data_IF_653221465192
#
_entry.id   IF_653221465192
#
_cell.length_a   1.000
_cell.length_b   1.000
_cell.length_c   1.000
_cell.angle_alpha   90.00
_cell.angle_beta   90.00
_cell.angle_gamma   90.00
#
_symmetry.space_group_name_H-M   'P 1'
#
loop_
_entity.id
_entity.type
_entity.pdbx_description
1 polymer ?
#
# COMPACT_ATOMS: atom_id res chain seq x y z
N UNK A 1 -4.74 14.06 4.98
CA UNK A 1 -4.68 13.84 6.09
C UNK A 1 -4.55 15.87 6.57
N UNK A 2 -4.67 16.36 5.39
CA UNK A 2 -4.64 17.90 5.67
C UNK A 2 -5.68 18.53 6.71
N UNK A 3 -5.07 19.28 7.61
CA UNK A 3 -5.54 19.93 8.61
C UNK A 3 -5.30 19.18 10.00
N UNK A 4 -4.41 17.80 10.01
CA UNK A 4 -4.32 17.53 11.37
C UNK A 4 -2.91 17.54 11.60
N UNK A 5 -2.40 17.78 12.53
CA UNK A 5 -1.33 17.60 12.75
C UNK A 5 -0.73 16.69 13.60
N UNK A 6 0.31 15.90 13.50
CA UNK A 6 0.99 14.26 13.95
C UNK A 6 1.28 15.05 15.14
N UNK A 7 0.85 14.13 16.28
CA UNK A 7 1.41 14.26 17.09
C UNK A 7 2.12 13.00 17.93
N UNK A 8 2.26 12.12 17.23
CA UNK A 8 3.47 10.99 16.70
C UNK A 8 3.99 10.21 16.09
N UNK A 9 5.30 10.09 15.88
CA UNK A 9 5.70 9.52 14.45
C UNK A 9 6.25 7.99 15.39
N UNK A 10 5.57 6.55 15.06
CA UNK A 10 5.65 5.66 15.44
C UNK A 10 6.47 4.57 14.81
N UNK A 11 7.02 4.83 13.58
CA UNK A 11 7.56 4.14 13.23
C UNK A 11 8.06 4.07 11.85
N UNK A 12 8.77 3.58 10.49
CA UNK A 12 8.52 3.16 9.86
C UNK A 12 7.61 1.44 9.98
N UNK A 13 6.58 1.44 8.53
CA UNK A 13 6.09 -0.03 8.54
C UNK A 13 5.77 -0.01 7.03
N UNK A 14 6.03 -1.24 6.65
CA UNK A 14 6.10 -1.92 5.67
C UNK A 14 5.18 -3.33 5.18
N UNK A 15 4.56 -4.03 3.64
CA UNK A 15 4.18 -3.90 3.54
C UNK A 15 4.36 -4.78 2.37
N UNK A 16 4.33 -6.34 1.97
CA UNK A 16 5.22 -6.96 0.88
C UNK A 16 4.00 -7.94 0.56
N UNK A 17 4.24 -8.07 -0.73
CA UNK A 17 3.66 -9.40 -1.22
C UNK A 17 4.35 -10.48 -2.83
N UNK A 18 4.46 -10.95 -2.74
CA UNK A 18 4.78 -11.74 -3.87
C UNK A 18 4.26 -12.42 -4.91
N UNK A 19 4.58 -12.72 -6.09
CA UNK A 19 4.32 -13.10 -7.36
C UNK A 19 4.93 -14.32 -7.24
N UNK A 20 4.22 -15.66 -7.57
CA UNK A 20 5.40 -16.44 -7.07
C UNK A 20 6.14 -16.53 -8.93
N UNK A 21 6.64 -17.88 -9.13
CA UNK A 21 7.91 -17.74 -10.28
C UNK A 21 6.88 -18.55 -11.52
N UNK A 22 5.83 -19.12 -11.38
CA UNK A 22 5.15 -19.74 -12.19
C UNK A 22 4.03 -18.38 -12.80
N UNK A 23 3.69 -17.66 -11.99
CA UNK A 23 2.84 -16.67 -12.29
C UNK A 23 3.24 -15.60 -12.81
N UNK A 24 4.60 -15.12 -12.16
CA UNK A 24 5.83 -14.24 -12.82
C UNK A 24 6.06 -14.45 -14.21
N UNK A 25 6.20 -15.90 -14.46
CA UNK A 25 6.47 -15.92 -15.77
C UNK A 25 5.76 -16.56 -16.89
N UNK A 26 4.42 -16.44 -16.45
CA UNK A 26 3.23 -16.32 -17.31
C UNK A 26 3.01 -14.77 -17.66
N UNK A 27 3.38 -14.15 -16.30
CA UNK A 27 3.28 -12.59 -16.96
C UNK A 27 4.05 -11.97 -17.99
N UNK A 28 5.70 -12.15 -18.07
CA UNK A 28 6.27 -11.76 -18.74
C UNK A 28 6.39 -12.46 -20.07
N UNK A 29 5.86 -13.39 -20.40
CA UNK A 29 5.42 -14.10 -21.46
C UNK A 29 4.15 -13.44 -22.12
N UNK A 30 2.89 -12.99 -21.31
CA UNK A 30 1.94 -12.39 -21.84
C UNK A 30 2.84 -10.76 -22.40
N UNK A 31 3.61 -10.65 -21.72
CA UNK A 31 4.32 -8.87 -22.27
C UNK A 31 4.92 -9.42 -23.59
N UNK A 32 5.76 -10.44 -23.44
CA UNK A 32 6.39 -10.53 -25.39
C UNK A 32 5.11 -10.64 -26.10
N UNK A 33 4.20 -11.59 -26.17
CA UNK A 33 2.95 -11.61 -26.82
C UNK A 33 2.23 -10.21 -26.50
N UNK A 34 2.34 -9.40 -26.31
CA UNK A 34 1.06 -8.10 -26.24
C UNK A 34 0.20 -7.98 -27.33
N UNK A 35 -0.87 -8.37 -27.54
CA UNK A 35 -1.85 -8.26 -28.01
C UNK A 35 -2.91 -8.74 -27.10
N UNK A 36 -4.05 -7.47 -27.48
CA UNK A 36 -5.61 -7.62 -26.58
C UNK A 36 -4.96 -7.87 -25.12
N UNK A 37 -6.02 -9.06 -24.42
CA UNK A 37 -6.15 -8.95 -23.35
C UNK A 37 -5.08 -9.55 -22.35
N UNK A 38 -3.63 -9.25 -22.67
CA UNK A 38 -2.42 -10.03 -21.74
C UNK A 38 -1.91 -8.99 -21.06
N UNK A 39 -2.32 -7.91 -21.60
CA UNK A 39 -1.36 -6.69 -20.85
C UNK A 39 -3.16 -6.66 -19.33
N UNK A 40 -4.00 -6.78 -19.65
CA UNK A 40 -5.07 -6.34 -18.83
C UNK A 40 -5.06 -7.68 -17.59
N UNK A 41 -4.78 -8.76 -17.86
CA UNK A 41 -4.22 -9.68 -17.04
C UNK A 41 -2.98 -9.17 -15.91
N UNK A 42 -1.94 -8.83 -16.87
CA UNK A 42 -0.54 -8.88 -16.32
C UNK A 42 -1.25 -7.66 -15.14
N UNK A 43 -1.94 -6.81 -15.74
CA UNK A 43 -2.26 -5.33 -14.49
C UNK A 43 -3.37 -6.17 -13.30
N UNK A 44 -4.00 -6.55 -13.70
CA UNK A 44 -4.29 -7.35 -12.52
C UNK A 44 -3.87 -7.97 -11.82
N UNK A 45 -3.19 -8.99 -12.14
CA UNK A 45 -2.51 -9.42 -10.67
C UNK A 45 -1.44 -8.63 -10.02
N UNK A 46 -0.59 -7.56 -10.83
CA UNK A 46 0.27 -6.49 -10.29
C UNK A 46 -0.72 -5.75 -8.92
N UNK A 47 -2.00 -5.31 -10.01
CA UNK A 47 -2.61 -4.46 -9.14
C UNK A 47 -3.13 -5.43 -7.60
N UNK A 48 -3.37 -6.77 -7.78
CA UNK A 48 -3.82 -7.21 -6.84
C UNK A 48 -2.41 -7.92 -5.53
N UNK A 49 -1.36 -7.56 -6.06
CA UNK A 49 0.01 -7.83 -5.14
C UNK A 49 0.15 -6.51 -4.59
N UNK A 50 -0.58 -5.48 -5.62
CA UNK A 50 -0.47 -3.93 -4.37
C UNK A 50 -0.92 -3.76 -3.01
N UNK A 51 -2.33 -4.39 -4.04
CA UNK A 51 -3.41 -4.11 -2.58
C UNK A 51 -2.96 -5.42 -1.25
N UNK A 52 -2.26 -6.41 -1.80
CA UNK A 52 -2.23 -7.42 -0.52
C UNK A 52 -0.97 -6.60 0.00
N UNK A 53 -0.07 -6.20 -0.77
CA UNK A 53 1.45 -5.41 0.17
C UNK A 53 0.97 -4.35 1.14
N UNK A 54 -0.56 -3.31 0.45
CA UNK A 54 -1.37 -2.65 1.11
C UNK A 54 -1.65 -2.66 2.23
N UNK A 55 -2.25 -3.90 2.40
CA UNK A 55 -3.35 -4.26 3.34
C UNK A 55 -2.49 -4.84 4.50
N UNK A 56 -0.95 -4.91 4.19
CA UNK A 56 -0.06 -5.47 5.31
C UNK A 56 0.58 -4.66 5.42
N UNK A 57 1.25 -3.49 5.41
CA UNK A 57 1.28 -2.72 5.43
C UNK A 57 0.11 -1.96 6.73
N UNK A 58 -1.46 -1.20 6.05
CA UNK A 58 -1.89 -1.00 7.03
C UNK A 58 -1.55 -1.73 8.20
N UNK A 59 -1.98 -2.96 8.14
CA UNK A 59 -2.08 -3.89 9.51
C UNK A 59 -0.72 -4.01 10.29
N UNK A 60 0.16 -3.15 10.35
CA UNK A 60 1.40 -3.38 10.97
C UNK A 60 1.05 -2.07 11.84
N UNK A 61 0.69 -1.08 10.63
CA UNK A 61 0.63 0.37 11.18
C UNK A 61 -0.12 0.76 12.38
N UNK A 62 -1.52 -0.33 11.96
CA UNK A 62 -2.26 -0.70 12.96
C UNK A 62 -2.21 -1.25 14.46
N UNK A 63 -1.25 -2.24 14.07
CA UNK A 63 -0.53 -2.89 15.40
C UNK A 63 0.26 -1.57 15.91
N UNK A 64 0.61 -0.66 15.33
CA UNK A 64 1.36 0.15 16.29
C UNK A 64 0.75 1.25 17.03
N UNK A 65 -0.42 1.29 16.92
CA UNK A 65 -1.71 1.88 17.13
C UNK A 65 -1.94 3.41 16.40
N UNK A 66 -1.28 3.27 14.72
CA UNK A 66 -1.41 4.44 14.10
C UNK A 66 -3.05 4.84 14.02
N UNK A 67 -2.89 6.46 13.66
CA UNK A 67 -4.14 6.49 12.84
C UNK A 67 -3.97 7.18 11.63
N UNK A 68 -2.55 7.28 10.84
CA UNK A 68 -2.17 7.37 9.37
C UNK A 68 -1.18 6.92 9.40
N UNK A 69 -1.05 6.73 7.79
CA UNK A 69 0.77 6.25 6.97
C UNK A 69 0.85 7.22 6.52
N UNK A 70 2.25 8.21 6.15
CA UNK A 70 2.56 9.33 5.44
C UNK A 70 3.91 8.30 4.51
N UNK A 71 3.92 9.32 3.51
CA UNK A 71 5.06 8.84 2.47
C UNK A 71 5.13 7.87 1.87
N UNK A 72 3.97 6.92 2.02
CA UNK A 72 3.67 5.59 0.98
C UNK A 72 4.47 5.56 -0.65
N UNK A 73 5.33 4.78 -0.07
CA UNK A 73 6.06 4.42 -1.09
C UNK A 73 5.89 3.07 -1.81
N UNK A 74 5.90 2.55 -3.34
CA UNK A 74 5.51 1.44 -3.18
C UNK A 74 6.59 0.59 -4.34
N UNK A 75 7.47 -0.23 -3.86
CA UNK A 75 8.70 -0.45 -5.34
C UNK A 75 8.54 -2.24 -5.55
N UNK A 76 8.82 -2.01 -6.29
CA UNK A 76 8.92 -3.49 -6.91
C UNK A 76 10.45 -4.17 -7.40
N UNK A 77 10.78 -5.58 -6.95
CA UNK A 77 12.05 -6.09 -7.06
C UNK A 77 11.63 -7.20 -7.52
N UNK A 78 12.56 -7.83 -8.64
CA UNK A 78 12.58 -8.88 -8.94
C UNK A 78 13.47 -9.65 -8.36
N UNK A 79 13.02 -10.81 -7.58
CA UNK A 79 13.98 -11.97 -6.81
C UNK A 79 14.47 -12.90 -7.60
N UNK A 80 15.52 -13.10 -7.10
CA UNK A 80 16.12 -14.93 -7.98
C UNK A 80 16.65 -14.40 -9.36
N UNK A 81 17.47 -14.60 -9.58
CA UNK A 81 18.38 -14.48 -11.29
C UNK A 81 17.32 -15.04 -12.38
N UNK A 82 16.99 -16.31 -12.33
CA UNK A 82 16.95 -17.05 -13.07
C UNK A 82 15.07 -17.17 -13.16
N UNK A 83 14.77 -17.39 -12.34
CA UNK A 83 12.95 -17.64 -12.46
C UNK A 83 12.19 -16.41 -12.04
N UNK A 84 12.83 -15.38 -11.51
CA UNK A 84 12.28 -14.50 -11.19
C UNK A 84 10.96 -14.50 -10.39
N UNK A 85 10.83 -14.43 -9.44
CA UNK A 85 9.72 -13.50 -8.28
C UNK A 85 9.65 -12.29 -8.66
N UNK A 86 8.27 -11.51 -8.24
CA UNK A 86 8.16 -10.19 -7.89
C UNK A 86 8.26 -9.98 -7.23
N UNK A 87 8.39 -9.00 -6.02
CA UNK A 87 8.21 -8.85 -4.86
C UNK A 87 7.80 -7.37 -4.86
N UNK A 88 6.55 -6.75 -4.47
CA UNK A 88 6.11 -5.53 -3.99
C UNK A 88 6.05 -5.03 -2.75
N UNK A 89 6.96 -4.06 -2.69
CA UNK A 89 6.82 -3.79 -1.13
C UNK A 89 6.49 -2.07 -1.45
N UNK A 90 5.42 -2.36 0.23
CA UNK A 90 4.60 -0.53 0.43
C UNK A 90 5.57 -0.43 2.01
N UNK A 91 5.46 0.72 1.16
CA UNK A 91 6.40 1.39 3.03
C UNK A 91 6.15 3.17 3.27
N UNK A 92 5.89 3.18 4.42
CA UNK A 92 5.42 4.63 5.22
C UNK A 92 5.99 4.61 5.90
N UNK A 93 5.22 5.93 6.99
CA UNK A 93 5.69 6.07 8.57
C UNK A 93 4.44 6.38 9.54
N UNK A 94 4.54 5.39 10.08
CA UNK A 94 3.35 5.40 11.04
C UNK A 94 3.19 6.45 12.07
N UNK A 95 1.82 6.67 11.97
CA UNK A 95 1.84 8.33 12.67
C UNK A 95 0.44 8.12 13.52
N UNK A 96 0.54 8.90 14.58
CA UNK A 96 -0.69 9.20 15.72
C UNK A 96 -0.91 10.91 15.32
N UNK A 97 -2.12 11.19 15.01
CA UNK A 97 -2.65 12.38 14.29
C UNK A 97 -3.16 13.12 15.54
N UNK A 98 -3.22 14.21 16.21
CA UNK A 98 -4.08 14.73 16.78
C UNK A 98 -5.20 14.79 17.09
N UNK A 99 -6.05 14.44 17.76
CA UNK A 99 -6.82 14.72 17.52
C UNK A 99 -7.52 16.56 17.09
N UNK A 100 -8.73 15.86 16.65
CA UNK A 100 -9.56 17.11 15.83
C UNK A 100 -9.88 18.07 17.59
N UNK A 101 -9.74 19.32 16.56
CA UNK A 101 -9.76 20.55 18.01
C UNK A 101 -11.07 19.91 18.57
N UNK A 102 -11.32 20.39 19.59
CA UNK A 102 -12.41 20.24 20.40
C UNK A 102 -13.70 21.06 20.52
N UNK A 103 -13.67 21.38 19.14
CA UNK A 103 -14.97 22.63 18.59
C UNK A 103 -15.35 21.28 18.51
N UNK A 104 -16.75 21.00 18.38
CA UNK A 104 -17.64 20.34 17.69
C UNK A 104 -18.21 20.91 16.58
N UNK A 105 -17.42 22.09 16.05
CA UNK A 105 -17.98 22.09 14.87
C UNK A 105 -17.18 22.25 13.95
N UNK A 106 -15.68 21.68 14.68
CA UNK A 106 -14.98 21.43 13.28
C UNK A 106 -14.42 20.55 12.51
N UNK A 107 -15.52 19.35 12.51
CA UNK A 107 -15.53 18.73 11.20
C UNK A 107 -17.03 19.01 10.25
N UNK A 108 -17.14 18.99 9.55
CA UNK A 108 -18.39 19.44 9.01
C UNK A 108 -18.95 18.36 8.10
N UNK A 109 -18.38 16.80 8.50
CA UNK A 109 -18.70 15.67 7.79
C UNK A 109 -19.35 15.15 9.16
N UNK A 110 -19.06 15.80 10.11
CA UNK A 110 -19.76 15.57 11.59
C UNK A 110 -20.62 16.23 12.17
N UNK A 111 -21.12 16.85 11.24
CA UNK A 111 -21.83 17.47 11.77
C UNK A 111 -22.70 17.13 12.38
N UNK A 112 -23.09 17.66 12.54
CA UNK A 112 -23.23 17.86 12.32
C UNK A 112 -23.49 17.49 13.50
N UNK A 113 -23.37 17.06 13.74
CA UNK A 113 -23.52 17.34 14.43
C UNK A 113 -23.74 17.71 14.87
N UNK A 114 -23.08 18.01 14.68
CA UNK A 114 -23.17 18.68 15.32
C UNK A 114 -22.53 19.16 14.82
#
# INVERSE_FOLDING_TARGET
>A
MQGREVEAYLGVVFGDAVLGVNLFKDLLGGLRDIVGGRSGAYERELGAARDTAMTNLTQQALALGADAILGIDIDYEVLGSNNGMLMVTASGTAVRLKPLAADPGASPWARPAG
#
